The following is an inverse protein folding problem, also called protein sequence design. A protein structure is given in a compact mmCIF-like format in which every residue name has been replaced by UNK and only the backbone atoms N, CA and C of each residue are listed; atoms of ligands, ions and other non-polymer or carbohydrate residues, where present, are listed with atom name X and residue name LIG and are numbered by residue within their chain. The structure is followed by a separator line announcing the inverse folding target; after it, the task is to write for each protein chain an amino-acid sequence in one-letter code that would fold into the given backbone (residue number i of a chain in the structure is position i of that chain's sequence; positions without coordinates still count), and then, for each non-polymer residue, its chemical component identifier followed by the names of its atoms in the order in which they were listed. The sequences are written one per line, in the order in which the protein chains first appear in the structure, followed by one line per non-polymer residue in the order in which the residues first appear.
data_IF_335501969967
#
_entry.id   IF_335501969967
#
_cell.length_a   1.000
_cell.length_b   1.000
_cell.length_c   1.000
_cell.angle_alpha   90.00
_cell.angle_beta   90.00
_cell.angle_gamma   90.00
#
_symmetry.space_group_name_H-M   'P 1'
#
loop_
_entity.id
_entity.type
_entity.pdbx_description
1 polymer ?
#
# COMPACT_ATOMS: atom_id res chain seq x y z
N UNK A 1 -11.97 14.77 10.95
CA UNK A 1 -10.96 15.57 9.89
C UNK A 1 -9.56 15.08 10.10
N UNK A 2 -9.15 13.92 9.23
CA UNK A 2 -8.02 13.19 8.78
C UNK A 2 -6.91 14.74 8.67
N UNK A 3 -5.90 14.70 9.05
CA UNK A 3 -4.95 15.47 8.75
C UNK A 3 -4.51 14.84 7.61
N UNK A 4 -4.19 15.88 6.24
CA UNK A 4 -3.57 15.78 4.94
C UNK A 4 -2.41 15.18 5.15
N UNK A 5 -1.47 15.40 5.75
CA UNK A 5 -0.30 14.52 6.31
C UNK A 5 -0.75 12.56 6.40
N UNK A 6 -1.64 12.89 7.74
CA UNK A 6 -2.25 10.89 7.98
C UNK A 6 -3.08 10.48 6.25
N UNK A 7 -3.36 10.89 5.86
CA UNK A 7 -3.29 9.82 3.97
C UNK A 7 -2.47 9.53 3.38
N UNK A 8 -1.55 10.45 3.56
CA UNK A 8 -0.19 10.30 2.52
C UNK A 8 0.67 9.64 3.24
N UNK A 9 0.39 9.45 4.66
CA UNK A 9 1.85 8.36 5.23
C UNK A 9 0.88 7.16 5.08
N UNK A 10 -0.69 7.07 4.88
CA UNK A 10 -1.05 5.54 4.61
C UNK A 10 -0.99 5.30 3.32
N UNK A 11 -0.95 5.77 2.08
CA UNK A 11 -0.58 5.32 0.81
C UNK A 11 0.99 5.40 0.78
N UNK A 12 1.47 6.23 1.27
CA UNK A 12 2.96 5.53 1.11
C UNK A 12 2.81 4.41 2.28
N UNK A 13 2.78 4.12 2.91
CA UNK A 13 3.27 2.45 3.76
C UNK A 13 2.61 1.48 2.53
N UNK A 14 1.13 1.28 2.23
CA UNK A 14 0.66 0.63 1.50
C UNK A 14 1.50 0.71 -0.01
N UNK A 15 2.48 1.66 -0.69
CA UNK A 15 3.16 1.97 -1.58
C UNK A 15 3.98 0.99 -1.32
N UNK A 16 4.73 0.51 -0.21
CA UNK A 16 6.10 0.24 0.05
C UNK A 16 5.57 -1.28 -0.09
N UNK A 17 4.71 -1.76 0.88
CA UNK A 17 3.83 -3.38 0.88
C UNK A 17 3.96 -3.64 -0.62
N UNK A 18 3.47 -2.89 -2.00
CA UNK A 18 3.54 -3.54 -2.68
C UNK A 18 4.68 -3.28 -3.62
N UNK A 19 6.12 -2.44 -3.04
CA UNK A 19 7.14 -2.73 -3.82
C UNK A 19 7.86 -3.75 -3.25
N UNK A 20 7.93 -4.22 -1.90
CA UNK A 20 8.18 -4.85 -0.83
C UNK A 20 7.64 -6.59 -2.05
N UNK A 21 6.28 -6.94 -1.66
CA UNK A 21 5.48 -8.17 -2.30
C UNK A 21 6.10 -8.21 -4.00
N UNK A 22 6.19 -6.77 -4.62
CA UNK A 22 6.69 -7.14 -6.20
C UNK A 22 8.25 -7.83 -6.27
N UNK A 23 9.14 -7.42 -5.60
CA UNK A 23 10.37 -7.55 -5.43
C UNK A 23 10.43 -9.16 -5.33
N UNK A 24 9.83 -9.13 -4.05
CA UNK A 24 10.03 -10.55 -3.39
C UNK A 24 9.25 -12.15 -4.73
N UNK A 25 8.28 -11.56 -5.02
CA UNK A 25 8.10 -12.37 -6.43
C UNK A 25 8.85 -12.33 -7.90
N UNK A 26 9.54 -11.39 -7.68
CA UNK A 26 10.80 -10.97 -8.63
C UNK A 26 10.44 -10.40 -9.99
N UNK A 27 9.13 -9.77 -9.75
CA UNK A 27 8.75 -8.54 -10.53
C UNK A 27 9.17 -7.11 -10.97
N UNK A 28 9.52 -7.10 -12.00
CA UNK A 28 9.85 -5.68 -12.73
C UNK A 28 8.86 -4.65 -12.34
N UNK A 29 8.33 -3.68 -12.44
CA UNK A 29 7.36 -2.78 -12.34
C UNK A 29 6.65 -2.41 -13.67
N UNK A 30 7.36 -3.20 -14.99
CA UNK A 30 6.51 -3.03 -16.20
C UNK A 30 5.80 -4.31 -15.58
N UNK A 31 6.00 -5.60 -15.52
CA UNK A 31 5.36 -6.66 -15.72
C UNK A 31 4.31 -6.72 -14.63
N UNK A 32 4.23 -5.91 -13.19
CA UNK A 32 3.32 -6.05 -12.15
C UNK A 32 2.37 -4.84 -13.38
N UNK A 33 2.96 -3.99 -13.96
CA UNK A 33 1.89 -2.95 -14.38
C UNK A 33 1.27 -3.82 -15.71
N UNK A 34 1.51 -4.40 -15.83
CA UNK A 34 0.99 -5.20 -17.06
C UNK A 34 -0.29 -6.37 -16.91
N UNK A 35 0.24 -7.05 -15.70
CA UNK A 35 -0.33 -7.78 -14.83
C UNK A 35 -1.47 -7.12 -14.07
N UNK A 36 -1.66 -5.89 -13.73
CA UNK A 36 -2.77 -5.10 -12.95
C UNK A 36 -3.27 -4.39 -14.02
N UNK A 37 -2.87 -4.17 -15.52
CA UNK A 37 -3.69 -3.51 -16.21
C UNK A 37 -3.66 -1.77 -16.09
N UNK A 38 -2.12 -1.49 -15.70
CA UNK A 38 -1.96 -0.29 -15.61
C UNK A 38 -0.66 0.48 -16.21
N UNK A 39 -0.30 2.00 -16.43
CA UNK A 39 0.52 1.82 -16.80
C UNK A 39 1.98 1.73 -15.68
N UNK A 40 3.00 1.39 -16.04
CA UNK A 40 4.30 1.37 -15.60
C UNK A 40 4.75 3.11 -14.37
N UNK A 41 4.25 3.62 -14.72
CA UNK A 41 4.33 4.75 -14.55
C UNK A 41 3.54 5.21 -13.14
N UNK A 42 2.28 4.34 -13.41
CA UNK A 42 1.25 4.58 -12.57
C UNK A 42 1.53 3.54 -11.49
N UNK A 43 2.38 2.27 -11.39
CA UNK A 43 2.68 1.80 -10.40
C UNK A 43 4.04 2.26 -9.31
N UNK A 44 4.64 3.04 -10.50
CA UNK A 44 5.60 3.96 -10.02
C UNK A 44 5.53 5.04 -8.61
N UNK A 45 4.43 5.41 -9.16
CA UNK A 45 3.34 6.37 -8.17
C UNK A 45 2.96 5.51 -6.78
N UNK A 46 2.31 4.40 -7.29
CA UNK A 46 1.68 3.61 -6.11
C UNK A 46 2.67 3.33 -4.89
N UNK A 47 3.90 2.94 -5.68
CA UNK A 47 5.41 2.70 -4.88
C UNK A 47 5.97 3.35 -4.08
N UNK A 48 5.59 4.63 -4.38
CA UNK A 48 6.51 5.81 -3.79
C UNK A 48 4.86 7.04 -3.19
N UNK A 49 3.92 6.29 -2.93
CA UNK A 49 2.53 6.97 -2.75
C UNK A 49 2.50 8.35 -2.80
N UNK A 50 2.75 8.40 -3.95
CA UNK A 50 2.74 10.11 -4.83
C UNK A 50 1.46 9.93 -5.21
N UNK A 51 0.48 8.62 -5.39
CA UNK A 51 -1.36 8.82 -5.55
C UNK A 51 -1.40 7.66 -4.76
N UNK A 52 -2.88 8.21 -4.59
CA UNK A 52 -3.83 7.06 -3.95
C UNK A 52 -3.96 5.59 -4.17
N UNK A 53 -3.94 4.61 -4.25
CA UNK A 53 -4.27 3.54 -4.57
C UNK A 53 -5.62 3.17 -4.03
N UNK A 54 -6.75 2.73 -5.24
CA UNK A 54 -8.23 2.62 -4.61
C UNK A 54 -8.43 1.56 -4.33
N UNK A 55 -9.20 0.76 -3.72
CA UNK A 55 -9.57 -0.68 -2.95
C UNK A 55 -9.72 -1.40 -4.02
N UNK A 56 -10.30 -1.03 -5.43
CA UNK A 56 -10.09 -1.90 -6.94
C UNK A 56 -9.25 -2.93 -7.00
N UNK A 57 -8.13 -1.37 -7.15
CA UNK A 57 -6.47 -2.20 -7.38
C UNK A 57 -5.79 -2.83 -6.63
N UNK A 58 -6.24 -2.71 -5.49
CA UNK A 58 -5.37 -3.04 -4.22
C UNK A 58 -5.94 -4.29 -4.28
N UNK A 59 -7.24 -4.38 -3.99
CA UNK A 59 -7.64 -6.02 -3.94
C UNK A 59 -7.34 -6.91 -5.09
N UNK A 60 -7.61 -6.13 -6.23
CA UNK A 60 -6.44 -7.06 -8.09
C UNK A 60 -5.13 -7.00 -7.50
N UNK A 61 -4.35 -6.21 -7.09
CA UNK A 61 -3.06 -6.94 -6.44
C UNK A 61 -3.12 -8.40 -5.70
N UNK A 62 -3.83 -8.16 -4.23
CA UNK A 62 -3.95 -8.86 -3.59
C UNK A 62 -4.14 -10.11 -4.04
N UNK A 63 -5.61 -10.36 -5.06
CA UNK A 63 -5.35 -11.31 -5.87
C UNK A 63 -4.44 -11.99 -6.91
N UNK A 64 -3.98 -11.40 -7.86
CA UNK A 64 -3.02 -11.51 -8.37
C UNK A 64 -1.37 -11.95 -8.21
N UNK A 65 -1.28 -11.37 -7.00
CA UNK A 65 0.05 -11.78 -6.22
C UNK A 65 -0.06 -12.50 -4.92
N UNK A 66 -1.31 -13.15 -5.36
CA UNK A 66 -1.60 -14.79 -4.18
C UNK A 66 -1.10 -14.36 -2.89
N UNK A 67 -1.66 -13.12 -2.47
CA UNK A 67 -1.15 -12.26 -1.26
C UNK A 67 -2.42 -11.49 -0.52
N UNK A 68 -2.97 -12.32 0.61
CA UNK A 68 -3.93 -11.98 1.75
C UNK A 68 -4.06 -10.18 1.65
N UNK A 69 -5.24 -9.48 1.42
CA UNK A 69 -5.05 -8.07 1.35
C UNK A 69 -4.33 -7.54 2.46
N UNK A 70 -4.78 -8.16 3.77
CA UNK A 70 -3.94 -7.73 5.09
C UNK A 70 -2.62 -7.37 5.19
N UNK A 71 -1.98 -8.23 4.67
CA UNK A 71 -1.05 -8.07 4.63
C UNK A 71 -0.20 -6.53 4.05
N UNK A 72 -1.09 -6.09 3.04
CA UNK A 72 -0.52 -4.56 2.42
C UNK A 72 -1.34 -3.70 3.69
N UNK A 73 -1.69 -3.85 4.50
CA UNK A 73 -2.69 -3.01 5.39
C UNK A 73 -1.76 -3.10 6.98
N UNK A 74 -0.99 -4.37 6.90
CA UNK A 74 -0.68 -4.07 8.46
C UNK A 74 0.51 -3.21 8.95
N UNK A 75 1.21 -2.47 8.43
CA UNK A 75 1.71 -0.87 8.72
C UNK A 75 0.83 -0.21 9.50
N UNK A 76 -0.18 -0.18 8.35
CA UNK A 76 -1.47 1.03 8.94
C UNK A 76 -1.97 0.42 10.16
N UNK A 77 -2.55 -0.86 10.28
CA UNK A 77 -2.83 -1.38 11.74
C UNK A 77 -1.43 -0.85 12.68
N UNK A 78 -0.50 -1.54 12.64
CA UNK A 78 0.16 -0.78 13.93
C UNK A 78 0.09 0.44 14.36
N UNK A 79 0.72 1.25 13.35
CA UNK A 79 0.21 2.79 13.45
C UNK A 79 -0.77 3.52 14.34
N UNK A 80 -2.14 2.86 13.97
CA UNK A 80 -3.31 2.92 14.37
C UNK A 80 -2.94 2.64 15.71
N UNK A 81 -2.71 1.42 16.08
CA UNK A 81 -2.73 1.04 17.30
C UNK A 81 -1.59 1.67 18.54
N UNK A 82 -0.15 2.14 17.99
CA UNK A 82 0.16 2.86 18.22
C UNK A 82 -0.27 4.34 18.79
N UNK A 83 -1.17 4.96 17.71
CA UNK A 83 -1.43 6.68 18.19
C UNK A 83 -2.74 6.14 19.29
N UNK A 84 -3.24 5.29 19.07
CA UNK A 84 -4.26 5.35 20.16
C UNK A 84 -3.95 4.69 21.38
N UNK A 85 -2.63 4.62 21.82
CA UNK A 85 -2.31 4.29 23.26
C UNK A 85 -1.60 5.46 23.48
N UNK A 86 -2.26 6.67 23.33
CA UNK A 86 -1.79 7.57 24.00
C UNK A 86 -3.53 8.75 24.46
N UNK A 87 -4.08 8.16 25.42
CA UNK A 87 -5.00 8.77 26.34
C UNK A 87 -5.12 7.49 27.89
N UNK A 88 -4.07 7.04 27.63
CA UNK A 88 -4.57 5.94 28.87
C UNK A 88 -3.93 6.14 30.66
N UNK A 89 -2.88 6.93 30.58
CA UNK A 89 -2.43 7.51 31.80
C UNK A 89 -2.62 9.19 31.90
N UNK A 90 -3.84 9.21 32.63
CA UNK A 90 -4.11 9.75 33.81
C UNK A 90 -4.28 9.41 34.90
#
# INVERSE_FOLDING_TARGET
MYSENGSEKIHYMVGQRILEKRRELGYTGFQLAQLLGVSQQQISRYERGKIKIDLFHLFKLAFLMGTPIDWFLEDISSQLSENGRLDDTQ
#
